data_IF_844896060704
#
_entry.id   IF_844896060704
#
_cell.length_a   1.000
_cell.length_b   1.000
_cell.length_c   1.000
_cell.angle_alpha   90.00
_cell.angle_beta   90.00
_cell.angle_gamma   90.00
#
_symmetry.space_group_name_H-M   'P 1'
#
loop_
_entity.id
_entity.type
_entity.pdbx_description
1 polymer ?
#
# COMPACT_ATOMS: atom_id res chain seq x y z
N UNK A 1 12.86 22.51 -29.35
CA UNK A 1 13.86 21.72 -28.52
C UNK A 1 13.90 20.76 -27.43
N UNK A 2 13.01 20.65 -26.81
CA UNK A 2 12.45 18.99 -26.22
C UNK A 2 12.44 17.75 -26.61
N UNK A 3 11.80 18.03 -28.04
CA UNK A 3 11.96 16.70 -29.16
C UNK A 3 13.60 16.38 -29.11
N UNK A 4 14.61 17.34 -29.59
CA UNK A 4 15.87 17.35 -29.90
C UNK A 4 16.34 16.31 -28.49
N UNK A 5 16.79 17.41 -27.49
CA UNK A 5 16.76 16.36 -26.17
C UNK A 5 16.28 14.91 -25.66
N UNK A 6 15.02 14.51 -25.95
CA UNK A 6 14.36 13.23 -25.61
C UNK A 6 15.13 12.22 -27.03
N UNK A 7 15.28 12.33 -28.18
CA UNK A 7 15.36 11.68 -29.19
C UNK A 7 16.99 11.62 -28.97
N UNK A 8 17.68 12.83 -28.80
CA UNK A 8 18.85 12.69 -28.85
C UNK A 8 19.99 12.53 -27.75
N UNK A 9 19.31 12.54 -26.44
CA UNK A 9 20.29 12.24 -25.31
C UNK A 9 18.73 11.33 -24.58
N UNK A 10 17.66 11.60 -24.09
CA UNK A 10 17.61 10.65 -23.51
C UNK A 10 16.60 9.21 -23.97
N UNK A 11 16.43 8.72 -25.12
CA UNK A 11 16.53 7.61 -25.68
C UNK A 11 17.58 6.52 -25.91
N UNK A 12 18.47 7.37 -25.73
CA UNK A 12 20.18 7.37 -25.36
C UNK A 12 20.72 6.51 -23.98
N UNK A 13 20.13 7.34 -23.03
CA UNK A 13 20.97 7.32 -21.89
C UNK A 13 20.39 7.27 -20.52
N UNK A 14 18.62 6.65 -20.93
CA UNK A 14 18.08 5.76 -20.07
C UNK A 14 18.36 4.44 -19.96
N UNK A 15 19.31 3.84 -21.02
CA UNK A 15 19.77 2.29 -20.44
C UNK A 15 21.33 2.48 -20.64
N UNK A 16 21.60 3.45 -19.84
CA UNK A 16 23.58 3.86 -20.14
C UNK A 16 23.83 2.59 -19.26
N UNK A 17 25.02 2.60 -19.96
CA UNK A 17 25.97 1.52 -18.79
C UNK A 17 26.16 1.88 -17.09
N UNK A 18 26.19 3.32 -16.95
CA UNK A 18 26.08 3.78 -15.66
C UNK A 18 24.61 3.86 -15.18
N UNK A 19 24.42 3.48 -13.98
CA UNK A 19 23.43 3.50 -12.97
C UNK A 19 22.55 4.83 -12.83
N UNK A 20 23.71 5.73 -12.24
CA UNK A 20 23.52 7.40 -12.01
C UNK A 20 22.83 7.51 -12.91
N UNK A 21 23.45 7.73 -14.18
CA UNK A 21 22.83 8.25 -15.28
C UNK A 21 21.53 8.00 -15.52
N UNK A 22 21.03 6.68 -15.81
CA UNK A 22 19.67 5.94 -15.47
C UNK A 22 18.94 6.61 -14.85
N UNK A 23 19.65 6.51 -13.72
CA UNK A 23 18.55 7.18 -12.36
C UNK A 23 18.36 8.65 -13.22
N UNK A 24 19.72 9.42 -12.98
CA UNK A 24 19.08 10.83 -13.34
C UNK A 24 17.57 11.14 -14.67
N UNK A 25 18.26 10.15 -15.63
CA UNK A 25 17.07 9.98 -16.60
C UNK A 25 15.48 10.04 -16.11
N UNK A 26 15.51 8.68 -15.61
CA UNK A 26 14.29 8.38 -15.09
C UNK A 26 13.38 9.24 -13.87
N UNK A 27 14.25 9.89 -12.87
CA UNK A 27 13.97 11.39 -12.00
C UNK A 27 13.21 12.36 -12.96
N UNK A 28 14.00 12.78 -14.20
CA UNK A 28 13.69 13.73 -15.17
C UNK A 28 12.47 13.34 -16.28
N UNK A 29 12.56 12.50 -16.40
CA UNK A 29 11.36 12.14 -17.40
C UNK A 29 9.94 12.12 -16.44
N UNK A 30 9.76 11.40 -15.37
CA UNK A 30 8.72 11.54 -14.05
C UNK A 30 9.21 12.96 -13.97
N UNK A 31 9.81 13.80 -13.37
CA UNK A 31 9.11 15.56 -13.63
C UNK A 31 8.61 15.51 -14.28
N UNK A 32 9.13 15.57 -15.71
CA UNK A 32 8.06 15.74 -16.90
C UNK A 32 6.61 15.46 -17.13
N UNK A 33 6.56 14.64 -16.89
CA UNK A 33 5.44 13.74 -16.88
C UNK A 33 4.29 14.96 -15.70
N UNK A 34 5.21 14.99 -14.67
CA UNK A 34 4.07 15.70 -13.41
C UNK A 34 4.13 16.97 -13.35
N UNK A 35 4.88 17.93 -14.32
CA UNK A 35 4.74 19.25 -14.55
C UNK A 35 3.80 19.59 -15.54
N UNK A 36 4.18 18.81 -17.01
CA UNK A 36 3.42 18.99 -17.85
C UNK A 36 2.87 17.70 -18.49
N UNK A 37 1.63 17.21 -17.55
CA UNK A 37 1.00 16.28 -18.35
C UNK A 37 0.41 15.81 -19.62
N UNK A 38 -0.08 17.12 -19.57
CA UNK A 38 -0.77 16.59 -21.23
C UNK A 38 -0.17 16.70 -22.24
N UNK A 39 1.33 17.33 -21.86
CA UNK A 39 2.33 16.65 -23.68
C UNK A 39 2.65 15.12 -23.16
N UNK A 40 3.52 14.88 -21.99
CA UNK A 40 3.91 13.82 -21.29
C UNK A 40 3.48 12.88 -20.75
N UNK A 41 2.40 12.40 -20.03
CA UNK A 41 1.82 11.89 -19.40
C UNK A 41 0.95 10.86 -20.22
N UNK A 42 1.75 9.93 -21.67
CA UNK A 42 1.34 9.07 -21.70
C UNK A 42 2.18 7.79 -21.97
N UNK A 43 1.59 6.80 -23.05
CA UNK A 43 2.44 5.02 -23.35
C UNK A 43 3.56 5.37 -23.82
N UNK A 44 3.87 6.20 -24.69
CA UNK A 44 5.03 7.24 -25.25
C UNK A 44 5.96 7.10 -24.19
N UNK A 45 5.79 8.03 -22.96
CA UNK A 45 6.69 8.15 -22.04
C UNK A 45 6.94 7.12 -20.98
N UNK A 46 5.94 7.09 -20.25
CA UNK A 46 5.21 6.00 -19.02
C UNK A 46 6.14 4.57 -19.54
N UNK A 47 6.51 3.79 -20.68
CA UNK A 47 6.69 2.97 -20.92
C UNK A 47 8.10 2.54 -20.32
N UNK A 48 8.82 3.85 -20.87
CA UNK A 48 10.58 3.87 -20.01
C UNK A 48 10.49 3.83 -18.60
N UNK A 49 9.92 4.20 -18.02
CA UNK A 49 9.38 4.07 -16.46
C UNK A 49 9.45 2.39 -16.68
N UNK A 50 8.38 2.00 -17.16
CA UNK A 50 7.48 0.85 -16.97
C UNK A 50 8.76 -0.11 -17.20
N UNK A 51 9.44 -0.29 -18.42
CA UNK A 51 10.99 -1.30 -18.50
C UNK A 51 11.66 -1.56 -17.21
N UNK A 52 12.18 0.06 -16.96
CA UNK A 52 13.23 0.63 -16.17
C UNK A 52 12.99 0.12 -15.10
N UNK A 53 12.03 -0.17 -14.28
CA UNK A 53 11.58 -1.09 -12.69
C UNK A 53 12.22 -2.31 -13.16
N UNK A 54 12.64 -2.69 -14.23
CA UNK A 54 12.90 -4.04 -14.08
C UNK A 54 14.65 -3.84 -14.11
N UNK A 55 15.08 -2.67 -14.01
CA UNK A 55 16.87 -2.59 -13.66
C UNK A 55 17.43 -3.52 -12.52
N UNK A 56 18.61 -3.89 -13.04
CA UNK A 56 19.77 -4.30 -11.94
C UNK A 56 20.13 -3.84 -10.67
N UNK A 57 20.11 -2.45 -10.35
CA UNK A 57 20.33 -1.26 -9.82
C UNK A 57 19.54 -1.03 -8.47
N UNK A 58 19.37 -1.08 -7.44
CA UNK A 58 18.06 -0.55 -6.80
C UNK A 58 17.72 1.06 -6.95
N UNK A 59 19.00 1.66 -6.56
CA UNK A 59 18.59 2.95 -7.24
C UNK A 59 18.36 3.59 -8.16
N UNK A 60 18.28 3.16 -9.16
CA UNK A 60 17.44 3.00 -10.51
C UNK A 60 15.97 2.60 -10.73
N UNK A 61 15.82 1.79 -9.95
CA UNK A 61 14.17 1.10 -9.49
C UNK A 61 13.87 1.91 -8.65
N UNK A 62 14.46 2.36 -7.47
CA UNK A 62 13.77 3.33 -6.54
C UNK A 62 13.05 4.79 -7.86
N UNK A 63 14.27 5.67 -7.93
CA UNK A 63 13.83 6.49 -9.38
C UNK A 63 12.19 6.05 -9.86
N UNK A 64 12.21 4.95 -10.59
CA UNK A 64 10.93 4.48 -10.83
C UNK A 64 9.74 4.59 -9.97
N UNK A 65 9.99 4.26 -8.74
CA UNK A 65 8.78 4.07 -8.10
C UNK A 65 8.52 5.28 -7.46
N UNK A 66 9.52 6.48 -7.10
CA UNK A 66 9.52 8.14 -6.29
C UNK A 66 8.71 8.77 -8.13
N UNK A 67 9.01 8.19 -8.90
CA UNK A 67 8.34 9.42 -10.59
C UNK A 67 7.04 8.42 -10.14
N UNK A 68 6.64 7.57 -10.14
CA UNK A 68 4.94 7.10 -9.87
C UNK A 68 4.22 7.88 -8.82
N UNK A 69 4.75 7.79 -7.64
CA UNK A 69 4.57 7.92 -6.48
C UNK A 69 3.91 9.39 -6.65
N UNK A 70 4.92 10.09 -7.87
CA UNK A 70 4.89 11.77 -7.79
C UNK A 70 3.53 12.30 -8.75
N UNK A 71 3.01 11.08 -9.66
CA UNK A 71 1.87 11.17 -10.34
C UNK A 71 0.73 10.61 -9.82
N UNK A 72 0.81 9.52 -9.22
CA UNK A 72 -0.61 9.01 -8.25
C UNK A 72 -0.81 9.95 -6.88
N UNK A 73 -0.21 10.95 -6.08
CA UNK A 73 -0.35 12.31 -5.49
C UNK A 73 -0.99 13.19 -6.24
N UNK A 74 -1.25 13.54 -7.40
CA UNK A 74 -2.29 14.13 -8.03
C UNK A 74 -3.10 13.06 -8.63
N UNK A 75 -4.64 13.09 -8.10
CA UNK A 75 -5.75 12.50 -8.30
C UNK A 75 -6.42 12.73 -9.80
N UNK A 76 -5.94 13.85 -10.17
CA UNK A 76 -6.48 14.13 -11.30
C UNK A 76 -5.60 12.98 -12.88
N UNK A 77 -4.77 12.88 -12.51
CA UNK A 77 -4.08 12.06 -13.08
C UNK A 77 -4.03 10.77 -13.57
N UNK A 78 -5.02 10.16 -12.29
CA UNK A 78 -4.61 8.66 -12.17
C UNK A 78 -5.90 7.94 -12.92
N UNK A 79 -6.81 8.16 -13.93
CA UNK A 79 -7.53 7.87 -15.23
C UNK A 79 -6.28 7.92 -16.43
N UNK A 80 -5.59 8.09 -16.46
CA UNK A 80 -4.29 7.62 -17.43
C UNK A 80 -3.38 7.20 -17.25
N UNK A 81 -3.11 6.67 -15.80
CA UNK A 81 -2.22 5.86 -15.06
C UNK A 81 -3.01 4.29 -14.92
N UNK A 82 -4.09 4.25 -15.49
CA UNK A 82 -5.18 3.17 -15.44
C UNK A 82 -4.13 1.68 -16.52
N UNK A 83 -4.10 2.09 -17.47
CA UNK A 83 -3.59 0.81 -18.22
C UNK A 83 -1.80 0.46 -18.13
N UNK A 84 -1.35 1.14 -17.61
CA UNK A 84 -0.32 1.39 -17.14
C UNK A 84 0.08 0.41 -15.89
N UNK A 85 -0.44 0.51 -15.23
CA UNK A 85 -0.56 0.30 -13.61
C UNK A 85 -1.14 -1.18 -13.79
N UNK A 86 -2.22 -1.52 -14.83
CA UNK A 86 -3.24 -2.68 -15.07
C UNK A 86 -1.82 -3.83 -15.76
N UNK A 87 -0.86 -3.26 -16.52
CA UNK A 87 0.19 -4.04 -17.23
C UNK A 87 1.37 -4.26 -16.51
N UNK A 88 1.66 -3.19 -15.52
CA UNK A 88 2.97 -3.36 -14.54
C UNK A 88 2.67 -3.62 -13.29
N UNK A 89 1.80 -3.96 -12.76
CA UNK A 89 0.77 -4.34 -11.48
C UNK A 89 1.66 -5.65 -10.97
N UNK A 90 1.82 -6.71 -11.15
CA UNK A 90 2.50 -7.89 -10.76
C UNK A 90 4.03 -7.69 -10.75
N UNK A 91 4.95 -6.61 -11.26
CA UNK A 91 6.15 -6.22 -11.07
C UNK A 91 5.97 -5.25 -9.87
N UNK A 92 5.38 -4.18 -9.77
CA UNK A 92 5.53 -3.65 -8.63
C UNK A 92 4.83 -4.08 -7.15
N UNK A 93 3.87 -4.91 -7.63
CA UNK A 93 3.56 -5.98 -6.26
C UNK A 93 4.53 -6.97 -5.84
N UNK A 94 5.55 -7.68 -7.17
CA UNK A 94 6.84 -8.26 -6.99
C UNK A 94 7.46 -7.54 -6.07
N UNK A 95 8.08 -5.93 -6.52
CA UNK A 95 9.33 -4.72 -5.97
C UNK A 95 8.87 -5.10 -4.36
N UNK A 96 7.53 -5.38 -3.72
CA UNK A 96 7.47 -5.10 -2.00
C UNK A 96 8.24 -6.24 -1.31
N UNK A 97 8.94 -7.01 -2.12
CA UNK A 97 9.91 -8.34 -1.36
C UNK A 97 11.47 -7.71 -2.59
N UNK A 98 11.82 -6.22 -2.75
CA UNK A 98 12.81 -5.96 -3.75
C UNK A 98 14.02 -6.79 -2.16
N UNK A 99 14.74 -6.89 -2.95
CA UNK A 99 16.20 -7.17 -2.75
C UNK A 99 16.75 -5.89 -1.49
N UNK A 100 16.71 -4.90 -2.14
CA UNK A 100 17.08 -3.61 -1.37
C UNK A 100 15.96 -2.57 -0.44
N UNK A 101 15.59 -3.01 0.80
CA UNK A 101 14.63 -2.39 1.22
C UNK A 101 13.84 -0.79 1.13
N UNK A 102 14.57 -0.26 0.86
CA UNK A 102 14.23 1.06 0.31
C UNK A 102 13.33 1.09 -0.83
N UNK A 103 13.69 0.07 -1.63
CA UNK A 103 13.03 0.03 -2.84
C UNK A 103 11.83 -0.49 -2.67
N UNK A 104 11.44 -1.58 -1.81
CA UNK A 104 10.73 -2.34 -0.59
C UNK A 104 9.74 -1.79 -0.21
N UNK A 105 10.14 -0.21 0.63
CA UNK A 105 8.88 0.36 1.32
C UNK A 105 8.95 1.36 -0.13
N UNK A 106 9.24 1.51 -1.17
CA UNK A 106 8.03 2.42 -2.12
C UNK A 106 7.81 1.78 -2.96
N UNK A 107 7.62 0.62 -2.99
CA UNK A 107 6.87 -0.41 -3.51
C UNK A 107 5.33 -0.39 -3.01
N UNK A 108 4.97 -0.65 -1.69
CA UNK A 108 4.90 -0.80 -0.98
C UNK A 108 3.87 0.84 -0.96
N UNK A 109 4.37 1.71 -0.75
CA UNK A 109 3.88 3.65 -0.58
C UNK A 109 3.12 3.60 -2.07
N UNK A 110 3.95 3.02 -2.82
CA UNK A 110 3.31 3.24 -4.63
C UNK A 110 1.57 2.09 -4.90
N UNK A 111 1.52 1.03 -3.89
CA UNK A 111 0.11 0.62 -3.92
C UNK A 111 -0.51 1.01 -3.22
N UNK A 112 -0.42 1.60 -1.79
CA UNK A 112 -1.36 2.34 -0.82
C UNK A 112 -2.01 3.41 -1.77
N UNK A 113 -1.08 4.14 -2.98
CA UNK A 113 -1.63 5.25 -3.51
C UNK A 113 -2.10 4.48 -4.23
N UNK A 114 -1.99 3.63 -5.32
CA UNK A 114 -2.86 3.03 -6.28
C UNK A 114 -4.19 2.50 -5.60
N UNK A 115 -4.41 1.97 -4.73
CA UNK A 115 -5.40 1.40 -3.86
C UNK A 115 -6.50 2.68 -3.48
N UNK A 116 -5.90 4.05 -3.05
CA UNK A 116 -6.47 4.64 -2.94
C UNK A 116 -7.05 5.52 -4.47
N UNK A 117 -6.81 5.22 -5.46
CA UNK A 117 -6.69 5.55 -6.72
C UNK A 117 -8.48 4.63 -7.86
N UNK A 118 -8.18 3.87 -7.65
CA UNK A 118 -8.33 2.72 -8.54
C UNK A 118 -8.94 1.00 -7.33
N UNK A 119 -10.11 0.98 -6.43
CA UNK A 119 -10.29 -0.33 -5.84
C UNK A 119 -9.84 -1.25 -6.27
N UNK A 120 -10.29 -1.38 -7.97
CA UNK A 120 -10.38 -2.55 -8.84
C UNK A 120 -9.16 -3.36 -9.07
N UNK A 121 -7.93 -2.42 -9.18
CA UNK A 121 -6.57 -2.85 -10.10
C UNK A 121 -6.17 -3.84 -9.27
N UNK A 122 -5.82 -4.19 -7.77
CA UNK A 122 -5.33 -4.80 -6.81
C UNK A 122 -6.14 -6.15 -6.59
N UNK A 123 -5.93 -7.48 -6.86
CA UNK A 123 -6.55 -8.20 -6.42
C UNK A 123 -6.75 -9.17 -5.13
N UNK A 124 -7.47 -9.68 -4.60
CA UNK A 124 -7.41 -10.22 -3.28
C UNK A 124 -5.81 -10.29 -2.82
N UNK A 125 -5.68 -11.30 -3.44
CA UNK A 125 -3.65 -12.15 -3.74
C UNK A 125 -2.85 -11.06 -3.71
N UNK A 126 -2.85 -10.21 -4.86
CA UNK A 126 -2.02 -8.98 -4.70
C UNK A 126 -1.68 -8.10 -3.49
N UNK A 127 -3.34 -8.21 -2.82
CA UNK A 127 -3.24 -7.26 -1.15
C UNK A 127 -2.79 -8.22 0.14
N UNK A 128 -3.23 -9.39 0.13
CA UNK A 128 -2.37 -10.61 1.03
C UNK A 128 -1.00 -10.49 0.98
N UNK A 129 -0.69 -10.44 -0.43
CA UNK A 129 1.09 -10.50 -0.44
C UNK A 129 1.64 -9.29 0.37
N UNK A 130 1.18 -8.42 0.12
CA UNK A 130 1.58 -7.06 1.16
C UNK A 130 0.92 -7.11 3.14
N UNK A 131 -0.06 -7.95 3.12
CA UNK A 131 -0.70 -8.12 4.47
C UNK A 131 1.04 -9.05 4.90
N UNK A 132 1.26 -10.26 4.75
CA UNK A 132 2.54 -10.51 4.91
C UNK A 132 3.30 -9.96 5.62
N UNK A 133 4.16 -8.60 4.85
CA UNK A 133 5.01 -7.76 5.35
C UNK A 133 4.60 -6.85 6.45
N UNK A 134 3.76 -6.84 7.20
CA UNK A 134 3.39 -6.38 8.74
C UNK A 134 4.33 -7.17 9.88
N UNK A 135 5.04 -8.74 9.39
CA UNK A 135 5.62 -9.18 10.11
C UNK A 135 6.52 -8.98 9.48
N UNK A 136 7.34 -7.92 8.65
CA UNK A 136 8.85 -7.97 8.01
C UNK A 136 9.88 -7.48 9.39
N UNK A 137 11.10 -8.26 9.34
CA UNK A 137 12.07 -7.68 10.44
C UNK A 137 12.55 -6.68 10.33
N UNK A 138 12.46 -6.18 8.98
CA UNK A 138 12.40 -4.30 8.45
C UNK A 138 11.83 -3.61 8.72
N UNK A 139 11.69 -3.05 10.31
CA UNK A 139 10.98 -2.50 10.71
C UNK A 139 10.12 -0.62 9.43
N UNK A 140 10.67 -0.60 8.78
CA UNK A 140 10.47 0.23 7.74
C UNK A 140 9.22 0.08 7.02
N UNK A 141 9.66 -1.64 6.14
CA UNK A 141 8.42 -2.38 5.19
C UNK A 141 7.48 -2.28 6.05
N UNK A 142 7.64 -3.32 7.18
CA UNK A 142 6.50 -3.42 7.94
C UNK A 142 5.41 -2.09 8.45
N UNK A 143 5.81 -1.30 8.91
CA UNK A 143 5.08 0.19 9.04
C UNK A 143 4.68 0.45 7.63
N UNK A 144 5.07 0.42 6.37
CA UNK A 144 4.25 0.78 5.26
C UNK A 144 3.45 -0.39 4.78
N UNK A 145 3.33 -1.56 4.92
CA UNK A 145 2.33 -2.73 4.93
C UNK A 145 1.36 -2.37 5.83
N UNK A 146 1.56 -2.40 7.01
CA UNK A 146 0.52 -1.73 8.33
C UNK A 146 -0.11 -0.28 7.85
N UNK A 147 0.94 0.55 7.27
CA UNK A 147 -0.27 1.60 6.57
C UNK A 147 -1.17 1.21 5.10
N UNK A 148 -0.65 0.16 4.41
CA UNK A 148 -1.60 -0.34 3.65
C UNK A 148 -2.80 -1.26 3.78
N UNK A 149 -2.22 -1.78 4.93
CA UNK A 149 -3.44 -2.92 5.61
C UNK A 149 -4.45 -1.89 5.89
N UNK A 150 -4.18 -1.01 7.43
CA UNK A 150 -4.79 -0.14 7.91
C UNK A 150 -5.77 0.69 6.87
N UNK A 151 -5.33 1.14 5.88
CA UNK A 151 -6.31 1.86 4.56
C UNK A 151 -7.18 0.99 3.87
N UNK A 152 -6.68 -0.17 3.47
CA UNK A 152 -7.87 -1.37 2.89
C UNK A 152 -8.31 -2.00 3.96
N UNK A 153 -8.19 -2.16 5.14
CA UNK A 153 -9.50 -2.69 6.25
C UNK A 153 -10.28 -1.62 6.57
N UNK A 154 -9.85 -0.36 6.84
CA UNK A 154 -10.65 0.55 7.73
C UNK A 154 -10.95 1.81 7.04
N UNK A 155 -11.05 1.75 5.67
CA UNK A 155 -11.45 2.58 4.92
C UNK A 155 -13.03 2.25 4.94
N UNK A 156 -13.42 1.10 4.41
CA UNK A 156 -15.09 0.51 4.63
C UNK A 156 -15.29 0.74 5.93
N UNK A 157 -15.70 1.96 6.73
CA UNK A 157 -16.75 2.62 7.48
C UNK A 157 -18.09 2.13 7.02
N UNK A 158 -18.58 0.92 7.41
CA UNK A 158 -20.21 0.31 7.18
C UNK A 158 -20.67 1.54 8.16
N UNK A 159 -21.89 2.29 7.35
CA UNK A 159 -22.77 3.40 8.13
C UNK A 159 -23.34 2.65 9.43
N UNK A 160 -22.99 2.83 10.46
CA UNK A 160 -24.03 2.33 11.95
C UNK A 160 -25.44 2.29 11.90
N UNK A 161 -25.78 1.32 12.02
CA UNK A 161 -26.88 0.19 11.77
C UNK A 161 -27.92 1.31 12.91
N UNK A 162 -28.51 2.31 12.43
CA UNK A 162 -29.31 3.61 13.68
C UNK A 162 -30.35 1.83 14.01
N UNK A 163 -30.45 1.60 15.50
CA UNK A 163 -31.58 0.77 16.05
C UNK A 163 -31.38 0.15 17.38
N UNK A 164 -29.71 -0.64 17.71
CA UNK A 164 -29.22 -0.89 18.91
C UNK A 164 -29.35 -0.71 20.21
N UNK A 165 -29.66 -1.31 21.37
CA UNK A 165 -29.95 -0.53 22.56
C UNK A 165 -28.52 -0.19 22.76
N UNK A 166 -28.32 1.23 23.46
CA UNK A 166 -27.15 1.94 24.09
C UNK A 166 -26.68 0.94 25.22
N UNK A 167 -25.38 0.03 24.86
CA UNK A 167 -24.57 -0.21 25.95
C UNK A 167 -23.29 0.56 26.06
N UNK A 168 -22.94 1.38 26.90
CA UNK A 168 -21.71 1.95 27.29
C UNK A 168 -20.19 0.73 27.06
N UNK A 169 -19.55 1.27 25.70
CA UNK A 169 -18.24 0.66 25.31
C UNK A 169 -18.17 -0.32 24.12
N UNK A 170 -19.21 -1.15 24.30
CA UNK A 170 -19.89 -1.88 22.93
C UNK A 170 -20.14 -1.00 21.70
N UNK A 171 -20.56 0.29 21.99
CA UNK A 171 -20.46 0.78 20.36
C UNK A 171 -19.43 2.13 20.11
N UNK A 172 -18.22 1.85 20.71
CA UNK A 172 -17.15 2.19 20.59
C UNK A 172 -17.03 2.01 18.83
N UNK A 173 -16.86 3.16 17.90
CA UNK A 173 -16.57 2.84 16.38
C UNK A 173 -15.39 2.23 16.33
N UNK A 174 -14.76 2.25 16.81
CA UNK A 174 -13.54 1.26 16.54
C UNK A 174 -13.50 -0.20 17.12
N UNK A 175 -14.96 -0.68 17.81
CA UNK A 175 -15.30 -1.91 18.54
C UNK A 175 -15.36 -3.10 17.45
N UNK A 176 -15.37 -2.28 16.12
CA UNK A 176 -15.64 -3.54 14.63
C UNK A 176 -14.01 -3.48 14.45
N UNK A 177 -13.42 -2.44 14.19
CA UNK A 177 -11.93 -2.85 13.93
C UNK A 177 -10.86 -3.52 14.63
N UNK A 178 -11.85 -2.99 16.29
CA UNK A 178 -10.67 -3.80 17.07
C UNK A 178 -10.55 -5.68 16.86
N UNK A 179 -12.13 -5.74 16.51
CA UNK A 179 -12.30 -6.84 15.96
C UNK A 179 -11.76 -7.78 14.82
N UNK A 180 -11.85 -6.80 13.85
CA UNK A 180 -11.09 -7.07 12.16
C UNK A 180 -9.64 -6.96 12.73
N UNK A 181 -9.34 -6.39 13.30
CA UNK A 181 -7.54 -6.33 13.68
C UNK A 181 -7.43 -7.61 14.38
N UNK A 182 -8.25 -8.34 15.58
CA UNK A 182 -8.26 -9.74 15.50
C UNK A 182 -8.08 -10.61 14.86
N UNK A 183 -9.00 -10.69 13.99
CA UNK A 183 -9.11 -11.84 13.00
C UNK A 183 -8.24 -11.97 11.78
N UNK A 184 -7.75 -10.71 11.84
CA UNK A 184 -6.36 -10.45 10.90
C UNK A 184 -5.59 -11.31 11.58
N UNK A 185 -5.04 -11.19 12.68
CA UNK A 185 -4.15 -12.03 13.15
C UNK A 185 -3.92 -12.96 13.49
N UNK A 186 -5.07 -13.89 13.44
CA UNK A 186 -5.69 -15.02 13.95
C UNK A 186 -5.07 -15.77 12.59
N UNK A 187 -6.20 -15.42 11.82
CA UNK A 187 -6.10 -15.76 10.21
C UNK A 187 -4.94 -15.83 9.40
N UNK A 188 -3.80 -14.87 10.06
CA UNK A 188 -2.53 -15.04 9.17
C UNK A 188 -1.60 -15.29 9.48
N UNK A 189 -1.97 -16.58 10.94
CA UNK A 189 -1.00 -18.14 11.31
C UNK A 189 0.18 -17.51 10.47
N UNK A 190 0.96 -16.30 10.61
CA UNK A 190 2.24 -16.14 10.77
C UNK A 190 2.73 -16.35 12.02
N UNK A 191 2.48 -15.55 13.02
CA UNK A 191 2.91 -15.26 14.30
C UNK A 191 2.17 -15.50 15.50
N UNK A 192 3.00 -16.42 16.88
CA UNK A 192 1.88 -16.75 17.91
C UNK A 192 1.74 -15.78 18.55
N UNK A 193 2.13 -14.56 18.43
CA UNK A 193 2.14 -13.28 19.26
C UNK A 193 1.91 -11.82 18.40
N UNK A 194 1.18 -10.53 18.90
CA UNK A 194 0.63 -9.38 18.05
C UNK A 194 1.29 -8.64 18.28
N UNK A 195 3.06 -8.68 19.10
CA UNK A 195 3.89 -7.79 18.95
C UNK A 195 4.53 -7.21 17.64
N UNK A 196 5.06 -7.69 16.57
CA UNK A 196 5.38 -7.05 15.31
C UNK A 196 3.82 -6.25 14.65
N UNK A 197 2.71 -7.22 14.82
CA UNK A 197 1.37 -6.29 14.19
C UNK A 197 1.16 -4.95 14.90
N UNK A 198 0.78 -4.91 16.18
CA UNK A 198 1.00 -3.92 17.23
C UNK A 198 2.03 -2.76 16.50
N UNK A 199 3.24 -2.92 16.48
CA UNK A 199 4.44 -2.22 16.38
C UNK A 199 4.51 -1.51 14.70
N UNK A 200 4.24 -2.16 13.39
CA UNK A 200 3.85 -1.94 12.06
C UNK A 200 2.51 -0.89 12.07
N UNK A 201 0.98 -1.21 13.07
CA UNK A 201 0.02 -0.62 13.09
C UNK A 201 0.27 0.84 13.69
N UNK A 202 1.77 0.84 14.97
CA UNK A 202 1.34 1.63 15.99
C UNK A 202 1.46 3.54 15.26
N UNK A 203 1.94 3.61 14.70
CA UNK A 203 1.52 4.74 13.77
C UNK A 203 0.76 5.50 12.85
N UNK A 204 0.40 4.32 12.28
CA UNK A 204 -1.60 4.97 11.64
C UNK A 204 -2.55 4.53 12.30
N UNK A 205 -2.75 3.58 13.24
CA UNK A 205 -3.57 3.22 13.88
C UNK A 205 -3.55 3.16 15.48
N UNK A 206 -2.85 4.36 15.88
CA UNK A 206 -2.82 4.61 17.43
C UNK A 206 -3.94 4.91 18.01
N UNK A 207 -5.06 5.20 17.46
CA UNK A 207 -6.16 5.55 18.46
C UNK A 207 -6.82 4.06 18.11
N UNK A 208 -7.15 3.62 17.38
CA UNK A 208 -7.61 2.18 17.13
C UNK A 208 -6.65 1.22 18.53
N UNK A 209 -5.43 1.38 18.54
CA UNK A 209 -4.81 0.25 19.46
C UNK A 209 -4.26 0.91 21.10
N UNK A 210 -4.94 2.23 21.00
CA UNK A 210 -5.03 2.14 22.72
C UNK A 210 -6.24 3.24 23.09
N UNK A 211 -7.59 2.62 22.53
CA UNK A 211 -8.52 2.01 22.57
C UNK A 211 -8.52 1.10 23.85
N UNK A 212 -8.07 1.14 25.23
CA UNK A 212 -8.11 -0.19 26.10
C UNK A 212 -9.72 0.00 26.21
N UNK A 213 -10.35 0.73 26.85
CA UNK A 213 -11.78 1.35 27.25
C UNK A 213 -12.07 -0.03 26.44
N UNK A 214 -12.64 0.11 25.17
CA UNK A 214 -13.30 -0.81 24.00
C UNK A 214 -12.86 -1.88 24.19
N UNK A 215 -11.22 -2.42 24.60
CA UNK A 215 -10.78 -3.35 24.49
C UNK A 215 -11.60 -4.35 25.44
N UNK A 216 -11.34 -3.67 26.52
CA UNK A 216 -11.77 -4.53 28.30
C UNK A 216 -13.48 -4.36 28.28
N UNK A 217 -14.16 -3.66 27.71
CA UNK A 217 -15.41 -3.80 27.51
C UNK A 217 -15.64 -4.70 26.82
N UNK A 218 -15.44 -5.16 25.35
CA UNK A 218 -15.20 -6.20 24.49
C UNK A 218 -15.32 -7.66 24.99
N UNK A 219 -14.19 -7.57 25.91
CA UNK A 219 -13.29 -9.09 27.06
C UNK A 219 -14.76 -9.13 28.49
N UNK A 220 -15.12 -8.25 29.00
CA UNK A 220 -15.83 -8.39 30.11
C UNK A 220 -17.50 -8.43 29.67
N UNK A 221 -18.12 -7.94 28.25
CA UNK A 221 -19.62 -8.08 28.47
C UNK A 221 -19.88 -8.92 28.16
N UNK A 222 -21.35 -9.88 28.40
CA UNK A 222 -21.78 -11.28 28.08
C UNK A 222 -21.89 -10.89 26.34
N UNK A 223 -21.84 -11.88 25.73
CA UNK A 223 -21.55 -12.03 24.07
C UNK A 223 -23.30 -11.63 23.94
N UNK A 224 -23.30 -10.96 22.78
CA UNK A 224 -24.99 -10.74 22.40
C UNK A 224 -25.51 -12.09 21.61
N UNK A 225 -26.90 -12.53 22.22
CA UNK A 225 -27.49 -13.62 21.39
C UNK A 225 -26.67 -14.09 19.69
N UNK A 226 -26.14 -14.31 19.23
CA UNK A 226 -26.06 -14.68 18.06
C UNK A 226 -24.46 -14.04 17.19
N UNK A 227 -23.37 -13.56 18.90
CA UNK A 227 -22.36 -13.67 18.23
C UNK A 227 -21.49 -15.09 18.75
N UNK A 228 -22.06 -16.08 19.23
CA UNK A 228 -21.45 -17.31 19.70
C UNK A 228 -21.01 -18.04 18.69
N UNK A 229 -21.12 -17.86 17.46
CA UNK A 229 -20.78 -18.88 16.38
C UNK A 229 -19.84 -18.35 15.89
N UNK A 230 -18.85 -17.29 16.00
CA UNK A 230 -17.50 -16.52 15.67
C UNK A 230 -16.46 -16.80 16.60
N UNK A 231 -17.20 -17.27 17.54
CA UNK A 231 -15.75 -17.97 18.88
C UNK A 231 -15.58 -19.28 19.18
N UNK A 232 -16.40 -20.07 18.67
CA UNK A 232 -16.66 -21.12 18.67
C UNK A 232 -15.74 -22.09 17.40
N UNK A 233 -15.75 -21.36 16.01
CA UNK A 233 -14.94 -21.64 15.15
C UNK A 233 -13.63 -20.95 15.02
N UNK A 234 -12.74 -20.46 16.33
CA UNK A 234 -11.57 -20.60 16.87
C UNK A 234 -11.25 -22.03 17.60
N UNK A 235 -11.75 -22.17 18.10
CA UNK A 235 -11.31 -23.54 19.21
C UNK A 235 -11.51 -24.55 18.38
N UNK A 236 -12.32 -25.32 17.30
CA UNK A 236 -12.01 -26.28 16.58
C UNK A 236 -11.02 -26.32 15.70
#
# INVERSE_FOLDING_TARGET
MMNAIFKGVFVHRYRDAIAEIRAITIEEIGMWMKLYSDAFLNDSYLKYVGWTMHDKQGEVRLKCLTALQGLYYNRELNTRLELFTSRFKDRIVSMTLDKEYDVAVQAIKLLTLVLHSTDEVLSPEDCESVYHLVYSAHRPVAIAAGEFLFKKLFSTREPEEEGAPKRRGRQSPNANLIKTTVFFFLESELHEHAAYLVDSLWESGADLLKDWECMTSLLLDDPVPGEEGMISDLYS
#
